data_IF_356164296286
#
_entry.id   IF_356164296286
#
_cell.length_a   1.000
_cell.length_b   1.000
_cell.length_c   1.000
_cell.angle_alpha   90.00
_cell.angle_beta   90.00
_cell.angle_gamma   90.00
#
_symmetry.space_group_name_H-M   'P 1'
#
loop_
_entity.id
_entity.type
_entity.pdbx_description
1 polymer ?
#
# COMPACT_ATOMS: atom_id res chain seq x y z
N UNK A 1 22.52 21.43 0.37
CA UNK A 1 22.27 21.49 1.41
C UNK A 1 21.45 19.97 1.51
N UNK A 2 22.07 18.52 2.31
CA UNK A 2 21.33 17.20 1.87
C UNK A 2 20.09 17.16 2.57
N UNK A 3 19.64 16.36 2.43
CA UNK A 3 18.17 15.96 3.19
C UNK A 3 18.30 14.73 4.15
N UNK A 4 17.62 15.63 5.18
CA UNK A 4 17.45 14.45 6.65
C UNK A 4 16.35 13.93 6.71
N UNK A 5 16.13 12.89 7.51
CA UNK A 5 14.98 12.10 8.02
C UNK A 5 15.26 11.58 9.71
N UNK A 6 13.55 11.41 9.93
CA UNK A 6 13.76 11.36 11.30
C UNK A 6 12.82 9.84 11.36
N UNK A 7 12.87 9.38 12.58
CA UNK A 7 11.96 8.31 13.42
C UNK A 7 10.85 8.44 14.17
N UNK A 8 11.02 9.97 14.52
CA UNK A 8 10.52 10.47 15.73
C UNK A 8 9.18 11.92 15.13
N UNK A 9 8.52 11.83 15.76
CA UNK A 9 7.42 12.98 15.73
C UNK A 9 8.75 14.38 16.34
N UNK A 10 8.68 15.50 15.38
CA UNK A 10 9.54 16.50 16.10
C UNK A 10 8.49 17.23 17.51
N UNK A 11 6.94 16.69 17.34
CA UNK A 11 6.35 17.75 17.93
C UNK A 11 6.00 16.37 19.75
N UNK A 12 5.76 15.46 19.10
CA UNK A 12 5.64 14.81 20.81
C UNK A 12 6.73 13.87 20.93
N UNK A 13 8.22 13.88 20.26
CA UNK A 13 8.78 12.67 20.71
C UNK A 13 8.76 11.20 20.60
N UNK A 14 7.63 10.78 19.89
CA UNK A 14 7.01 9.58 19.91
C UNK A 14 7.43 9.54 17.87
N UNK A 15 7.45 7.87 18.15
CA UNK A 15 7.60 7.27 17.33
C UNK A 15 6.60 7.19 16.06
N UNK A 16 4.69 7.40 16.60
CA UNK A 16 4.20 7.34 15.40
C UNK A 16 3.64 6.78 14.54
N UNK A 17 4.27 5.62 14.79
CA UNK A 17 4.49 4.42 13.33
C UNK A 17 5.43 4.93 12.35
N UNK A 18 6.04 5.39 12.88
CA UNK A 18 8.20 4.67 12.09
C UNK A 18 8.84 4.25 12.77
N UNK A 19 9.65 4.17 12.50
CA UNK A 19 10.27 2.77 12.98
C UNK A 19 10.95 1.80 11.46
N UNK A 20 11.72 0.42 12.43
CA UNK A 20 12.29 -0.32 11.38
C UNK A 20 10.80 -1.12 11.23
N UNK A 21 11.13 -1.48 9.63
CA UNK A 21 9.85 -2.36 9.10
C UNK A 21 10.60 -3.79 8.72
N UNK A 22 10.09 -4.80 9.59
CA UNK A 22 10.72 -6.25 9.90
C UNK A 22 10.22 -6.74 8.71
N UNK A 23 10.37 -8.04 8.11
CA UNK A 23 10.09 -8.99 7.12
C UNK A 23 9.27 -8.19 5.86
N UNK A 24 8.18 -8.18 5.25
CA UNK A 24 7.57 -8.15 3.89
C UNK A 24 8.51 -7.98 3.05
N UNK A 25 7.83 -7.31 1.72
CA UNK A 25 8.63 -7.15 1.15
C UNK A 25 8.22 -5.53 0.15
N UNK A 26 9.35 -4.55 -0.32
CA UNK A 26 9.16 -3.53 -0.89
C UNK A 26 8.86 -3.94 -2.49
N UNK A 27 7.76 -3.04 -3.00
CA UNK A 27 7.25 -2.47 -3.92
C UNK A 27 7.52 -0.93 -4.87
N UNK A 28 8.10 -1.49 -6.24
CA UNK A 28 8.20 -0.14 -6.64
C UNK A 28 6.80 0.09 -7.31
N UNK A 29 6.07 1.70 -6.56
CA UNK A 29 5.30 2.32 -7.06
C UNK A 29 5.75 3.84 -7.98
N UNK A 30 4.32 4.29 -9.08
CA UNK A 30 4.90 5.60 -9.22
C UNK A 30 4.51 6.48 -8.14
N UNK A 31 5.19 7.50 -7.99
CA UNK A 31 5.08 8.66 -6.84
C UNK A 31 3.76 9.33 -7.10
N UNK A 32 3.04 9.16 -8.16
CA UNK A 32 1.37 9.38 -8.30
C UNK A 32 0.44 8.25 -8.00
N UNK A 33 0.97 7.44 -7.14
CA UNK A 33 0.01 6.05 -6.83
C UNK A 33 0.45 6.55 -5.22
N UNK A 34 1.82 6.65 -4.65
CA UNK A 34 2.06 6.71 -3.62
C UNK A 34 1.15 8.15 -3.29
N UNK A 35 1.40 8.92 -3.86
CA UNK A 35 0.03 10.31 -3.07
C UNK A 35 -1.40 9.42 -3.23
N UNK A 36 -1.55 8.80 -4.07
CA UNK A 36 -2.84 8.64 -4.50
C UNK A 36 -3.75 7.51 -2.74
N UNK A 37 -2.30 6.60 -2.11
CA UNK A 37 -2.64 6.21 -0.92
C UNK A 37 -2.72 6.60 -0.07
N UNK A 38 -1.92 7.76 0.19
CA UNK A 38 -1.90 9.07 1.49
C UNK A 38 -2.51 9.82 1.65
N UNK A 39 -3.85 9.43 0.46
CA UNK A 39 -5.12 10.84 0.76
C UNK A 39 -6.37 10.12 1.82
N UNK A 40 -6.65 11.40 2.44
CA UNK A 40 -7.70 10.92 4.04
C UNK A 40 -8.66 10.02 3.42
N UNK A 41 -9.25 9.99 2.18
CA UNK A 41 -10.39 9.38 1.89
C UNK A 41 -9.50 8.43 0.21
N UNK A 42 -8.78 7.39 -0.07
CA UNK A 42 -7.85 6.99 -1.42
C UNK A 42 -9.33 6.43 -2.41
N UNK A 43 -10.30 6.22 -1.97
CA UNK A 43 -11.67 5.64 -2.54
C UNK A 43 -12.18 6.80 -3.20
N UNK A 44 -12.87 7.76 -2.52
CA UNK A 44 -13.17 9.05 -2.91
C UNK A 44 -12.31 10.18 -3.90
N UNK A 45 -12.07 10.12 -3.52
CA UNK A 45 -10.39 11.19 -3.98
C UNK A 45 -9.46 10.86 -4.87
N UNK A 46 -9.16 9.67 -4.91
CA UNK A 46 -8.05 8.94 -5.80
C UNK A 46 -8.71 7.71 -6.78
N UNK A 47 -9.65 7.24 -6.59
CA UNK A 47 -10.69 6.13 -7.53
C UNK A 47 -9.47 4.70 -7.11
N UNK A 48 -9.21 4.81 -5.89
CA UNK A 48 -8.57 4.01 -5.26
C UNK A 48 -9.49 2.64 -4.32
N UNK A 49 -9.31 1.73 -4.47
CA UNK A 49 -10.30 1.02 -3.84
C UNK A 49 -9.49 -0.40 -3.82
N UNK A 50 -8.74 -0.90 -4.03
CA UNK A 50 -7.88 -1.81 -3.69
C UNK A 50 -8.33 -2.72 -2.33
N UNK A 51 -7.37 -1.77 -1.74
CA UNK A 51 -6.82 -1.82 -0.38
C UNK A 51 -7.88 -2.22 0.59
N UNK A 52 -9.20 -1.35 0.10
CA UNK A 52 -10.31 -1.61 1.13
C UNK A 52 -11.35 -2.89 0.43
N UNK A 53 -11.13 -3.15 -0.84
CA UNK A 53 -11.64 -4.40 -0.97
C UNK A 53 -10.76 -5.75 -1.06
N UNK A 54 -9.25 -5.44 -1.01
CA UNK A 54 -8.44 -7.09 -0.31
C UNK A 54 -9.01 -6.76 1.48
N UNK A 55 -8.74 -5.98 2.00
CA UNK A 55 -9.73 -6.15 3.31
C UNK A 55 -10.77 -6.65 3.44
N UNK A 56 -11.83 -6.33 2.77
CA UNK A 56 -13.25 -6.85 2.89
C UNK A 56 -13.37 -8.28 2.23
N UNK A 57 -12.10 -8.77 1.33
CA UNK A 57 -12.25 -10.11 1.03
C UNK A 57 -11.33 -11.22 2.20
N UNK A 58 -11.29 -10.62 3.46
CA UNK A 58 -10.91 -11.04 4.66
C UNK A 58 -9.13 -11.39 4.38
N UNK A 59 -8.62 -10.45 3.49
CA UNK A 59 -6.94 -10.26 3.00
C UNK A 59 -6.42 -9.81 4.63
N UNK A 60 -5.93 -10.00 5.43
CA UNK A 60 -5.11 -9.47 6.42
C UNK A 60 -3.54 -9.29 5.78
N UNK A 61 -3.51 -8.05 6.33
CA UNK A 61 -1.49 -7.42 5.85
C UNK A 61 -1.17 -5.68 6.46
N UNK A 62 -0.69 -5.89 6.22
CA UNK A 62 -0.10 -4.64 6.83
C UNK A 62 0.86 -3.88 5.57
N UNK A 63 0.64 -2.47 5.99
CA UNK A 63 1.13 -1.52 4.58
C UNK A 63 2.11 -0.42 5.55
N UNK A 64 3.61 0.27 4.24
CA UNK A 64 3.75 1.44 4.70
C UNK A 64 3.91 2.35 3.54
N UNK A 65 3.45 3.39 3.12
CA UNK A 65 3.85 4.06 1.99
C UNK A 65 4.82 5.36 2.03
N UNK A 66 5.43 4.82 0.59
CA UNK A 66 6.63 6.08 1.23
C UNK A 66 6.32 7.26 -0.01
N UNK A 67 6.48 8.66 0.47
CA UNK A 67 6.40 9.35 -0.95
C UNK A 67 7.71 9.45 -1.65
N UNK A 68 8.53 8.95 -1.78
CA UNK A 68 9.85 8.10 -2.55
C UNK A 68 8.87 7.00 -3.85
N UNK A 69 7.79 6.73 -4.06
CA UNK A 69 7.13 5.74 -4.84
C UNK A 69 7.70 4.32 -4.48
N UNK A 70 7.53 4.18 -3.00
CA UNK A 70 8.03 2.61 -2.23
C UNK A 70 6.92 2.48 -1.34
N UNK A 71 6.50 1.51 -1.83
CA UNK A 71 5.42 0.22 -0.65
C UNK A 71 6.20 -1.01 -0.14
N UNK A 72 5.96 -0.90 1.37
CA UNK A 72 6.29 -1.64 1.64
C UNK A 72 5.14 -2.51 1.85
N UNK A 73 5.01 -4.22 2.17
CA UNK A 73 4.20 -4.83 2.27
C UNK A 73 4.17 -5.80 2.96
N UNK A 74 3.42 -6.13 4.25
CA UNK A 74 3.54 -7.31 4.66
C UNK A 74 2.55 -8.48 4.99
N UNK A 75 2.77 -9.83 5.42
CA UNK A 75 1.28 -10.91 5.28
C UNK A 75 1.54 -11.82 5.83
N UNK A 76 0.84 -12.53 6.09
CA UNK A 76 1.33 -14.57 6.66
C UNK A 76 1.60 -15.00 5.75
N UNK A 77 1.72 -14.80 4.58
CA UNK A 77 2.77 -15.96 3.69
C UNK A 77 3.09 -14.57 2.20
N UNK A 78 4.11 -15.23 2.22
CA UNK A 78 5.23 -14.90 1.12
C UNK A 78 3.83 -14.57 -0.08
N UNK A 79 3.38 -15.60 -0.47
CA UNK A 79 2.46 -15.67 -1.51
C UNK A 79 1.43 -14.62 -1.48
N UNK A 80 0.87 -14.09 -0.37
CA UNK A 80 -0.14 -13.54 0.01
C UNK A 80 0.33 -11.81 -0.36
N UNK A 81 1.97 -11.70 0.52
CA UNK A 81 2.38 -10.23 0.52
C UNK A 81 2.79 -10.02 -1.32
N UNK A 82 3.31 -11.03 -2.04
CA UNK A 82 3.13 -10.73 -3.48
C UNK A 82 2.26 -10.74 -4.44
N UNK A 83 1.39 -11.34 -3.81
CA UNK A 83 -0.16 -11.02 -4.66
C UNK A 83 -0.47 -9.48 -4.33
N UNK A 84 -0.21 -8.94 -2.98
CA UNK A 84 -0.87 -7.61 -2.69
C UNK A 84 0.09 -6.64 -3.20
N UNK A 85 1.58 -6.96 -3.07
CA UNK A 85 2.22 -5.90 -4.10
C UNK A 85 2.00 -6.06 -5.15
N UNK A 86 2.04 -6.71 -6.09
CA UNK A 86 1.42 -6.86 -7.56
C UNK A 86 0.55 -6.23 -7.82
N UNK A 87 -0.93 -6.53 -7.01
CA UNK A 87 -2.07 -6.07 -7.39
C UNK A 87 -1.92 -4.36 -7.05
N UNK A 88 -0.98 -3.75 -6.37
CA UNK A 88 -0.85 -2.65 -6.24
C UNK A 88 -0.48 -1.64 -7.66
N UNK A 89 0.43 -2.80 -7.46
CA UNK A 89 1.72 -2.38 -8.81
C UNK A 89 0.57 -2.51 -10.59
N UNK A 90 -0.23 -3.50 -10.35
CA UNK A 90 -0.65 -3.52 -11.60
C UNK A 90 -1.90 -2.13 -11.68
N UNK A 91 -2.46 -1.83 -10.60
CA UNK A 91 -3.89 -1.05 -10.67
C UNK A 91 -2.50 0.61 -10.65
N UNK A 92 -1.47 0.56 -10.53
CA UNK A 92 -0.95 1.85 -10.95
C UNK A 92 0.00 1.85 -12.34
N UNK A 93 0.27 0.56 -13.02
CA UNK A 93 0.58 0.51 -14.29
C UNK A 93 -0.20 0.97 -15.09
N UNK A 94 -1.58 -0.37 -15.17
CA UNK A 94 -2.61 0.10 -15.71
C UNK A 94 -3.50 1.03 -15.53
N UNK A 95 -3.50 1.95 -15.01
CA UNK A 95 -4.27 2.89 -14.07
C UNK A 95 -6.19 2.15 -14.34
N UNK A 96 -6.07 1.31 -13.75
CA UNK A 96 -6.92 0.27 -13.33
C UNK A 96 -8.23 1.00 -12.79
N UNK A 97 -9.41 1.11 -13.61
CA UNK A 97 -10.98 1.41 -13.10
C UNK A 97 -11.56 0.79 -12.05
N UNK A 98 -11.98 1.74 -11.16
CA UNK A 98 -12.47 0.97 -9.94
C UNK A 98 -13.60 -0.45 -10.01
N UNK A 99 -13.73 -0.96 -10.99
CA UNK A 99 -14.37 -2.24 -11.54
C UNK A 99 -13.27 -3.12 -11.55
N UNK A 100 -12.30 -2.64 -12.04
CA UNK A 100 -11.20 -3.67 -12.49
C UNK A 100 -10.70 -3.65 -11.32
N UNK A 101 -10.63 -2.42 -10.59
CA UNK A 101 -9.83 -3.14 -8.81
C UNK A 101 -10.45 -4.06 -8.45
N UNK A 102 -11.73 -3.86 -8.25
CA UNK A 102 -13.02 -4.70 -7.33
C UNK A 102 -12.57 -5.90 -8.11
N UNK A 103 -12.65 -6.37 -9.33
CA UNK A 103 -12.46 -7.86 -10.05
C UNK A 103 -10.96 -7.96 -9.42
N UNK A 104 -10.19 -7.48 -9.58
CA UNK A 104 -8.61 -8.29 -9.40
C UNK A 104 -8.87 -8.35 -7.55
N UNK A 105 -9.20 -7.27 -7.09
CA UNK A 105 -9.36 -8.00 -5.27
C UNK A 105 -10.03 -8.89 -5.02
N UNK A 106 -11.24 -9.45 -6.03
CA UNK A 106 -12.09 -10.62 -5.38
C UNK A 106 -11.12 -11.79 -6.32
N UNK A 107 -10.26 -11.75 -7.52
CA UNK A 107 -9.55 -12.82 -7.67
C UNK A 107 -8.64 -12.98 -6.80
N UNK A 108 -7.52 -12.26 -5.96
CA UNK A 108 -7.16 -12.44 -5.00
C UNK A 108 -7.65 -12.69 -3.24
N UNK A 109 -8.72 -12.39 -3.62
CA UNK A 109 -9.63 -12.82 -2.03
C UNK A 109 -9.58 -14.21 -2.23
N UNK A 110 -9.67 -14.91 -3.09
CA UNK A 110 -10.22 -16.40 -3.22
C UNK A 110 -8.78 -17.25 -3.12
N UNK A 111 -7.56 -16.75 -3.31
CA UNK A 111 -6.46 -17.17 -3.81
C UNK A 111 -5.29 -17.43 -2.16
N UNK A 112 -5.55 -16.74 -1.48
CA UNK A 112 -4.98 -16.19 -0.47
C UNK A 112 -5.76 -16.57 1.05
#
# INVERSE_FOLDING_TARGET
MDPEVECVSSSTGKSEGLGPLTGGMIFNISLGMARRMMMAKPADQGGLVILEELGAAGVAFEIAVGRNGKVWVDSKTIKTTLAIGRAIQETDEKHLSIDDQKKLARKLGRDS
#
